data_IF_573843953175
#
_entry.id   IF_573843953175
#
_cell.length_a   1.000
_cell.length_b   1.000
_cell.length_c   1.000
_cell.angle_alpha   90.00
_cell.angle_beta   90.00
_cell.angle_gamma   90.00
#
_symmetry.space_group_name_H-M   'P 1'
#
loop_
_entity.id
_entity.type
_entity.pdbx_description
1 polymer ?
#
# COMPACT_ATOMS: atom_id res chain seq x y z
N UNK A 1 -7.36 -0.66 -30.36
CA UNK A 1 -7.12 -0.25 -29.15
C UNK A 1 -5.87 0.13 -28.89
N UNK A 2 -5.70 0.78 -28.43
CA UNK A 2 -4.50 1.15 -27.80
C UNK A 2 -4.24 0.88 -26.82
N UNK A 3 -3.23 -0.48 -26.91
CA UNK A 3 -3.12 -1.18 -25.56
C UNK A 3 -2.58 -0.04 -24.58
N UNK A 4 -3.43 -0.20 -23.61
CA UNK A 4 -3.12 0.49 -21.93
C UNK A 4 -1.62 0.32 -21.64
N UNK A 5 -0.52 1.31 -21.35
CA UNK A 5 0.49 0.76 -21.28
C UNK A 5 0.21 0.52 -19.38
N UNK A 6 0.78 -0.68 -19.87
CA UNK A 6 1.28 -1.58 -18.23
C UNK A 6 2.72 -0.74 -18.00
N UNK A 7 2.30 -0.59 -16.83
CA UNK A 7 3.78 -0.28 -15.63
C UNK A 7 4.33 -0.97 -14.54
N UNK A 8 5.22 -1.87 -14.72
CA UNK A 8 5.60 -2.89 -14.06
C UNK A 8 6.91 -2.85 -13.14
N UNK A 9 6.40 -2.82 -11.89
CA UNK A 9 7.75 -2.46 -10.57
C UNK A 9 7.93 -3.31 -10.19
N UNK A 10 9.30 -3.79 -9.98
CA UNK A 10 9.96 -5.21 -8.82
C UNK A 10 10.37 -4.89 -8.07
N UNK A 11 9.76 -4.97 -7.07
CA UNK A 11 10.30 -4.70 -5.40
C UNK A 11 11.02 -5.42 -4.59
N UNK A 12 12.25 -5.67 -4.25
CA UNK A 12 12.63 -6.12 -3.00
C UNK A 12 12.48 -6.04 -1.59
N UNK A 13 11.37 -6.31 -0.50
CA UNK A 13 10.49 -6.15 0.53
C UNK A 13 11.08 -6.66 1.81
N UNK A 14 11.43 -6.21 2.54
CA UNK A 14 11.69 -6.74 4.00
C UNK A 14 10.44 -7.94 4.29
N UNK A 15 10.90 -9.09 5.39
CA UNK A 15 10.02 -10.40 5.79
C UNK A 15 8.59 -9.55 6.00
N UNK A 16 8.91 -8.86 6.65
CA UNK A 16 7.91 -7.95 7.61
C UNK A 16 6.73 -6.89 7.12
N UNK A 17 6.93 -6.38 5.97
CA UNK A 17 6.46 -5.16 5.00
C UNK A 17 5.99 -6.72 3.87
N UNK A 18 6.53 -7.60 3.71
CA UNK A 18 5.77 -8.50 2.49
C UNK A 18 4.26 -9.36 3.46
N UNK A 19 4.74 -9.62 5.18
CA UNK A 19 3.41 -9.58 5.45
C UNK A 19 2.61 -8.89 5.92
N UNK A 20 2.75 -7.83 6.02
CA UNK A 20 2.16 -6.59 6.01
C UNK A 20 1.08 -6.46 4.20
N UNK A 21 1.65 -6.60 3.59
CA UNK A 21 1.25 -6.79 2.51
C UNK A 21 0.31 -8.16 2.00
N UNK A 22 0.45 -9.49 2.77
CA UNK A 22 -0.27 -10.28 2.46
C UNK A 22 -1.55 -10.13 3.47
N UNK A 23 -0.98 -9.59 4.45
CA UNK A 23 -2.36 -9.29 5.38
C UNK A 23 -3.24 -8.45 4.99
N UNK A 24 -3.31 -7.36 4.01
CA UNK A 24 -3.72 -6.19 3.94
C UNK A 24 -4.71 -6.78 2.90
N UNK A 25 -4.07 -7.62 1.83
CA UNK A 25 -4.94 -8.46 0.92
C UNK A 25 -5.54 -9.36 1.08
N UNK A 26 -5.22 -10.15 2.64
CA UNK A 26 -6.43 -11.02 3.48
C UNK A 26 -7.79 -10.43 3.49
N UNK A 27 -7.67 -9.20 4.34
CA UNK A 27 -8.54 -8.49 4.79
C UNK A 27 -9.47 -7.89 4.02
N UNK A 28 -8.59 -7.12 2.75
CA UNK A 28 -9.73 -6.92 1.46
C UNK A 28 -10.24 -8.13 0.80
N UNK A 29 -10.09 -9.26 1.09
CA UNK A 29 -10.18 -10.18 -0.12
C UNK A 29 -11.46 -10.90 1.15
N UNK A 30 -11.43 -10.81 2.30
CA UNK A 30 -12.30 -11.31 3.41
C UNK A 30 -13.55 -10.16 2.94
N UNK A 31 -13.26 -8.96 2.95
CA UNK A 31 -14.32 -7.74 3.23
C UNK A 31 -15.28 -8.24 1.70
N UNK A 32 -14.49 -8.14 0.87
CA UNK A 32 -15.20 -7.99 -0.72
C UNK A 32 -15.71 -9.69 -1.08
N UNK A 33 -15.75 -10.28 -0.09
CA UNK A 33 -15.91 -11.94 -0.56
C UNK A 33 -15.27 -12.30 -1.94
N UNK A 34 -14.03 -11.87 -2.33
CA UNK A 34 -13.67 -12.10 -3.74
C UNK A 34 -12.23 -12.02 -3.15
N UNK A 35 -11.17 -12.82 -3.91
CA UNK A 35 -9.68 -13.04 -3.85
C UNK A 35 -9.20 -11.53 -4.64
N UNK A 36 -8.44 -10.60 -3.58
CA UNK A 36 -7.92 -9.44 -4.34
C UNK A 36 -6.93 -9.42 -4.50
N UNK A 37 -5.88 -8.65 -5.16
CA UNK A 37 -4.67 -8.67 -5.42
C UNK A 37 -4.00 -7.42 -4.81
N UNK A 38 -2.47 -7.36 -4.89
CA UNK A 38 -1.74 -5.91 -4.59
C UNK A 38 -2.02 -5.04 -5.33
N UNK A 39 -2.31 -4.79 -6.79
CA UNK A 39 -3.04 -3.77 -7.19
C UNK A 39 -4.29 -3.05 -6.65
N UNK A 40 -5.38 -3.99 -5.97
CA UNK A 40 -6.18 -3.48 -5.55
C UNK A 40 -6.17 -3.04 -4.33
N UNK A 41 -5.33 -3.15 -3.15
CA UNK A 41 -5.04 -2.60 -2.07
C UNK A 41 -4.28 -1.32 -2.16
N UNK A 42 -3.92 -1.07 -3.52
CA UNK A 42 -3.14 0.20 -4.51
C UNK A 42 -4.28 0.97 -4.32
N UNK A 43 -5.37 0.58 -5.21
CA UNK A 43 -6.54 1.20 -6.12
C UNK A 43 -7.11 1.93 -4.67
N UNK A 44 -7.69 0.93 -3.78
CA UNK A 44 -8.54 1.59 -2.48
C UNK A 44 -8.03 2.54 -2.02
N UNK A 45 -6.45 2.76 -1.68
CA UNK A 45 -6.08 3.62 -0.55
C UNK A 45 -5.65 5.20 -1.33
N UNK A 46 -5.66 4.62 -2.82
CA UNK A 46 -5.45 5.81 -3.64
C UNK A 46 -6.87 6.92 -3.70
N UNK A 47 -7.82 6.34 -3.25
CA UNK A 47 -9.37 6.73 -3.16
C UNK A 47 -9.65 7.30 -2.25
N UNK A 48 -9.26 7.02 -1.00
CA UNK A 48 -9.11 7.78 -0.35
C UNK A 48 -7.92 7.92 0.71
N UNK A 49 -7.04 8.37 0.52
CA UNK A 49 -5.65 8.51 1.28
C UNK A 49 -5.81 9.43 2.61
N UNK A 50 -5.74 8.36 3.66
CA UNK A 50 -5.95 8.68 5.41
C UNK A 50 -4.42 9.53 4.84
N UNK A 51 -3.84 10.44 4.48
CA UNK A 51 -2.33 11.03 5.33
C UNK A 51 -2.34 11.82 6.54
N UNK A 52 -3.36 12.35 7.01
CA UNK A 52 -3.31 13.07 8.56
C UNK A 52 -3.16 12.03 9.78
N UNK A 53 -3.57 10.90 9.38
CA UNK A 53 -3.75 10.15 10.17
C UNK A 53 -2.39 9.69 11.00
N UNK A 54 -1.86 10.32 11.89
CA UNK A 54 -0.78 10.30 13.02
C UNK A 54 -0.38 8.72 13.56
N UNK A 55 -1.34 7.83 13.49
CA UNK A 55 -1.07 6.80 14.06
C UNK A 55 -0.54 5.87 13.08
N UNK A 56 -0.98 5.97 11.55
CA UNK A 56 -0.70 5.27 10.62
C UNK A 56 0.83 6.06 10.19
N UNK A 57 1.27 6.96 10.02
CA UNK A 57 2.45 7.26 9.77
C UNK A 57 3.14 7.06 10.86
N UNK A 58 3.05 6.89 12.18
CA UNK A 58 3.97 6.37 12.92
C UNK A 58 4.22 4.81 12.96
N UNK A 59 3.24 3.94 12.48
CA UNK A 59 3.33 2.72 12.12
C UNK A 59 3.82 2.59 10.94
N UNK A 60 3.66 3.51 9.79
CA UNK A 60 4.46 3.18 8.55
C UNK A 60 6.07 3.89 9.16
N UNK A 61 6.42 4.56 9.59
CA UNK A 61 8.37 4.82 10.13
C UNK A 61 8.64 3.86 10.93
N UNK A 62 7.78 3.16 11.66
CA UNK A 62 8.34 1.72 12.74
C UNK A 62 8.93 0.71 11.64
N UNK A 63 8.06 0.27 10.82
CA UNK A 63 8.30 -0.40 9.85
C UNK A 63 9.41 -0.13 8.99
N UNK A 64 10.13 0.93 9.06
CA UNK A 64 11.14 1.26 8.14
C UNK A 64 12.27 0.83 8.87
N UNK A 65 13.40 0.46 7.50
CA UNK A 65 13.85 0.76 6.17
C UNK A 65 12.72 -0.63 5.80
N UNK A 66 11.78 -0.14 4.68
CA UNK A 66 10.87 -1.59 4.55
C UNK A 66 11.68 -2.48 3.22
N UNK A 67 12.99 -2.40 3.08
CA UNK A 67 13.62 -3.16 1.31
C UNK A 67 14.73 -4.35 2.21
N UNK A 68 14.30 -5.49 1.75
CA UNK A 68 14.81 -6.46 1.75
C UNK A 68 15.20 -7.59 0.91
N UNK A 69 14.95 -9.12 0.92
CA UNK A 69 14.83 -10.25 0.05
C UNK A 69 13.61 -10.86 -0.78
N UNK A 70 12.43 -10.10 -0.24
CA UNK A 70 11.39 -11.32 -0.93
C UNK A 70 11.16 -9.87 -1.65
N UNK A 71 10.88 -10.76 -3.08
CA UNK A 71 10.39 -10.64 -4.74
C UNK A 71 8.95 -10.25 -4.61
N UNK A 72 8.60 -8.95 -5.17
CA UNK A 72 7.52 -9.06 -5.38
C UNK A 72 7.16 -7.62 -7.01
N UNK A 73 6.01 -8.49 -7.13
CA UNK A 73 5.83 -7.75 -8.57
C UNK A 73 4.56 -6.88 -8.43
N UNK A 74 4.48 -5.42 -8.71
CA UNK A 74 3.61 -4.94 -8.82
C UNK A 74 3.16 -4.31 -10.95
N UNK A 75 1.99 -4.29 -10.66
CA UNK A 75 1.49 -4.23 -12.23
C UNK A 75 0.19 -3.19 -11.59
N UNK A 76 0.63 -1.88 -12.61
CA UNK A 76 -0.59 -0.83 -12.42
C UNK A 76 -0.61 -0.25 -14.20
N UNK A 77 -1.72 -0.14 -14.26
CA UNK A 77 -2.39 0.63 -15.63
C UNK A 77 -1.53 1.78 -15.75
N UNK A 78 -1.15 2.62 -16.77
CA UNK A 78 -0.57 4.18 -16.87
C UNK A 78 -1.67 5.33 -15.90
N UNK A 79 -2.52 4.92 -15.95
CA UNK A 79 -3.31 5.90 -15.25
C UNK A 79 -3.30 5.79 -13.75
N UNK A 80 -3.56 4.62 -13.32
CA UNK A 80 -3.45 4.05 -12.32
C UNK A 80 -1.66 4.38 -11.36
N UNK A 81 -0.76 4.29 -12.01
CA UNK A 81 0.68 4.47 -11.82
C UNK A 81 0.61 6.19 -11.69
N UNK A 82 0.20 7.18 -12.23
CA UNK A 82 -0.06 8.50 -11.89
C UNK A 82 -0.23 8.64 -10.92
N UNK A 83 -1.36 8.18 -10.55
CA UNK A 83 -2.07 8.28 -9.57
C UNK A 83 -1.37 7.95 -8.06
N UNK A 84 -0.93 6.69 -8.61
CA UNK A 84 0.10 6.30 -7.53
C UNK A 84 1.25 6.83 -7.36
N UNK A 85 1.81 7.84 -8.01
CA UNK A 85 3.18 8.89 -7.90
C UNK A 85 2.75 9.90 -7.39
N UNK A 86 1.27 10.41 -7.48
CA UNK A 86 0.65 11.30 -6.88
C UNK A 86 0.89 10.99 -4.77
N UNK A 87 0.39 9.74 -4.79
CA UNK A 87 0.36 9.91 -3.50
C UNK A 87 1.52 9.14 -2.80
N UNK A 88 2.53 8.98 -3.67
CA UNK A 88 4.11 8.48 -3.36
C UNK A 88 4.78 10.17 -3.16
N UNK A 89 4.64 11.16 -3.77
CA UNK A 89 4.82 12.30 -4.15
C UNK A 89 3.99 13.32 -2.32
N UNK A 90 3.02 13.00 -2.74
CA UNK A 90 2.66 13.82 -0.65
C UNK A 90 2.42 12.94 0.55
N UNK A 91 3.40 11.66 -0.19
CA UNK A 91 3.53 10.36 1.32
C UNK A 91 4.65 11.07 1.60
N UNK A 92 5.92 11.40 0.62
CA UNK A 92 7.08 11.70 1.02
C UNK A 92 6.84 13.03 1.85
N UNK A 93 6.32 14.58 1.22
CA UNK A 93 6.18 15.48 1.93
C UNK A 93 5.48 15.61 3.10
N UNK A 94 4.60 14.38 3.68
CA UNK A 94 4.41 14.44 4.96
C UNK A 94 5.26 13.44 5.59
N UNK A 95 6.15 12.40 5.44
CA UNK A 95 6.87 11.96 5.92
C UNK A 95 8.18 13.13 6.49
N UNK A 96 8.28 14.14 5.08
CA UNK A 96 9.65 14.81 5.59
C UNK A 96 10.68 13.97 4.83
N UNK A 97 10.42 12.68 4.11
CA UNK A 97 11.63 11.66 3.99
C UNK A 97 11.45 10.94 2.15
N UNK A 98 12.35 10.68 2.02
CA UNK A 98 12.38 10.39 0.38
C UNK A 98 11.93 8.75 0.66
N UNK A 99 10.60 8.54 -0.01
CA UNK A 99 9.42 7.41 -0.55
C UNK A 99 9.34 7.11 -1.88
N UNK A 100 9.73 6.07 -2.35
CA UNK A 100 10.30 5.04 -3.50
C UNK A 100 8.43 4.23 -3.78
N UNK A 101 8.26 3.58 -4.56
CA UNK A 101 7.59 3.05 -4.62
C UNK A 101 7.15 1.68 -3.65
N UNK A 102 8.34 1.23 -3.37
CA UNK A 102 8.65 0.16 -2.24
C UNK A 102 7.60 0.80 -1.15
N UNK A 103 8.31 1.87 -0.31
CA UNK A 103 7.46 2.68 0.57
C UNK A 103 5.83 3.10 0.84
N UNK A 104 5.67 3.65 -0.57
CA UNK A 104 4.21 4.00 -0.56
C UNK A 104 3.34 2.48 -0.97
N UNK A 105 3.68 1.19 -1.01
CA UNK A 105 2.92 -0.17 -1.32
C UNK A 105 2.63 0.00 0.13
N UNK A 106 3.74 -0.47 0.94
CA UNK A 106 3.98 -0.88 2.38
C UNK A 106 2.84 0.05 2.95
N UNK A 107 2.69 1.57 3.10
CA UNK A 107 1.86 2.33 3.79
C UNK A 107 0.38 2.24 2.94
N UNK A 108 0.32 1.60 1.90
CA UNK A 108 -1.08 1.66 1.17
C UNK A 108 -1.53 -0.18 2.20
N UNK A 109 -0.39 -0.87 2.47
CA UNK A 109 -0.94 -2.40 3.34
C UNK A 109 -1.69 -1.94 4.76
N UNK A 110 -0.34 -0.75 5.22
CA UNK A 110 -0.73 -0.59 6.45
C UNK A 110 -1.82 0.18 6.71
N UNK A 111 -2.53 0.98 5.10
CA UNK A 111 -3.56 1.91 6.33
C UNK A 111 -4.69 0.79 5.82
N UNK A 112 -5.00 -0.24 5.06
CA UNK A 112 -5.96 -1.11 5.24
C UNK A 112 -5.64 -2.05 6.58
N UNK A 113 -4.94 -2.54 6.52
CA UNK A 113 -4.78 -3.13 7.77
C UNK A 113 -5.07 -2.35 9.59
N UNK A 114 -4.78 -1.39 9.72
CA UNK A 114 -5.62 0.09 10.29
C UNK A 114 -7.18 -0.27 10.27
N UNK A 115 -7.00 0.15 9.21
CA UNK A 115 -8.82 0.55 9.14
C UNK A 115 -9.48 -0.79 10.03
N UNK A 116 -9.77 -2.17 9.16
CA UNK A 116 -9.44 -3.03 9.84
C UNK A 116 -9.70 -3.52 11.40
N UNK A 117 -8.53 -3.25 11.86
CA UNK A 117 -8.10 -3.40 13.27
C UNK A 117 -9.03 -2.48 14.04
N UNK A 118 -9.02 -1.27 13.29
CA UNK A 118 -9.89 -0.21 13.94
C UNK A 118 -11.64 -0.45 14.31
N UNK A 119 -12.00 -1.19 13.11
CA UNK A 119 -13.11 -2.05 13.21
C UNK A 119 -13.34 -3.11 13.47
N UNK A 120 -12.65 -4.01 14.09
CA UNK A 120 -12.64 -5.37 14.63
C UNK A 120 -12.76 -4.73 16.19
N UNK A 121 -11.94 -3.79 16.77
CA UNK A 121 -12.40 -2.99 18.19
C UNK A 121 -12.80 -2.07 17.84
N UNK A 122 -13.76 -2.05 17.34
CA UNK A 122 -15.49 -0.84 17.20
C UNK A 122 -16.48 -1.92 17.28
N UNK A 123 -16.21 -3.21 17.09
CA UNK A 123 -17.20 -4.05 17.39
C UNK A 123 -17.84 -4.95 18.63
N UNK A 124 -16.43 -5.02 19.71
CA UNK A 124 -16.39 -5.32 20.67
C UNK A 124 -16.42 -3.94 21.98
#
# INVERSE_FOLDING_TARGET
MASEKEVVHELLVSKEAFAIIAEAIKWMTIEKLKFQRLRDVITDVIRAPDLSNQDLIAAFNRHRPCDGRVRIYLRLSGALNAEFDTLKARLAEVTGDQCGVRETVVFCALAISQRQISLAKAAF
#
